data_IF_683599330182
#
_entry.id   IF_683599330182
#
_cell.length_a   1.000
_cell.length_b   1.000
_cell.length_c   1.000
_cell.angle_alpha   90.00
_cell.angle_beta   90.00
_cell.angle_gamma   90.00
#
_symmetry.space_group_name_H-M   'P 1'
#
loop_
_entity.id
_entity.type
_entity.pdbx_description
1 polymer ?
#
# COMPACT_ATOMS: atom_id res chain seq x y z
N UNK A 1 -26.11 5.41 19.95
CA UNK A 1 -24.93 6.20 20.28
C UNK A 1 -24.04 5.24 20.54
N UNK A 2 -23.17 5.10 20.21
CA UNK A 2 -21.52 3.89 20.21
C UNK A 2 -20.80 4.97 21.01
N UNK A 3 -21.03 4.32 22.32
CA UNK A 3 -20.23 5.57 23.40
C UNK A 3 -18.27 4.91 23.86
N UNK A 4 -18.08 3.68 23.30
CA UNK A 4 -17.15 3.50 23.82
C UNK A 4 -16.15 2.11 22.84
N UNK A 5 -15.83 2.52 21.80
CA UNK A 5 -14.90 1.70 21.02
C UNK A 5 -13.77 2.58 20.50
N UNK A 6 -12.59 1.77 20.44
CA UNK A 6 -11.47 2.24 19.75
C UNK A 6 -11.79 2.22 18.30
N UNK A 7 -11.70 3.20 17.02
CA UNK A 7 -11.38 3.09 15.67
C UNK A 7 -10.34 3.03 15.15
N UNK A 8 -10.15 2.00 14.10
CA UNK A 8 -9.08 2.72 13.38
C UNK A 8 -9.27 3.77 12.51
N UNK A 9 -8.79 5.21 12.50
CA UNK A 9 -8.90 6.34 11.94
C UNK A 9 -8.30 6.62 10.58
N UNK A 10 -7.73 6.01 10.40
CA UNK A 10 -6.32 6.07 9.24
C UNK A 10 -5.31 4.42 8.95
N UNK A 11 -4.81 3.93 7.41
CA UNK A 11 -3.87 3.21 7.80
C UNK A 11 -2.54 4.13 6.91
N UNK A 12 -1.50 4.29 6.91
CA UNK A 12 -0.77 4.51 6.51
C UNK A 12 0.56 3.60 6.00
N UNK A 13 0.46 2.62 4.95
CA UNK A 13 1.35 1.77 4.55
C UNK A 13 2.43 2.42 3.79
N UNK A 14 3.93 1.65 4.33
CA UNK A 14 5.17 2.25 3.75
C UNK A 14 5.96 0.84 3.06
N UNK A 15 5.99 0.75 2.41
CA UNK A 15 7.02 0.12 1.31
C UNK A 15 7.63 -0.42 0.83
N UNK A 16 9.42 -1.24 0.51
CA UNK A 16 10.02 -1.09 0.41
C UNK A 16 10.46 -1.97 -0.62
N UNK A 17 10.36 -2.51 -2.00
CA UNK A 17 10.92 -3.27 -2.71
C UNK A 17 12.19 -3.59 -3.28
N UNK A 18 12.68 -4.41 -2.92
CA UNK A 18 14.18 -4.37 -3.89
C UNK A 18 13.62 -5.40 -5.73
N UNK A 19 14.87 -4.98 -6.26
CA UNK A 19 14.87 -6.04 -6.95
C UNK A 19 16.62 -5.92 -7.83
N UNK A 20 16.85 -7.16 -8.52
CA UNK A 20 17.88 -7.77 -8.97
C UNK A 20 18.22 -6.59 -9.98
N UNK A 21 17.01 -6.05 -11.26
CA UNK A 21 17.88 -5.36 -12.14
C UNK A 21 16.78 -4.70 -12.69
N UNK A 22 16.98 -3.61 -13.35
CA UNK A 22 16.58 -1.99 -13.04
C UNK A 22 15.43 -1.82 -14.58
N UNK A 23 15.55 -3.11 -15.28
CA UNK A 23 14.86 -3.69 -16.33
C UNK A 23 13.43 -3.89 -15.65
N UNK A 24 12.97 -4.54 -14.60
CA UNK A 24 11.97 -5.30 -14.10
C UNK A 24 11.30 -3.78 -13.06
N UNK A 25 11.82 -2.71 -12.95
CA UNK A 25 11.62 -1.20 -12.38
C UNK A 25 9.76 -0.59 -12.44
N UNK A 26 9.83 -0.46 -13.80
CA UNK A 26 8.61 -0.15 -14.41
C UNK A 26 7.39 -1.04 -14.01
N UNK A 27 7.45 -2.48 -14.57
CA UNK A 27 6.82 -3.39 -14.39
C UNK A 27 6.68 -3.33 -12.78
N UNK A 28 7.86 -3.58 -12.05
CA UNK A 28 6.98 -3.25 -10.37
C UNK A 28 6.63 -2.38 -9.96
N UNK A 29 7.07 -1.13 -10.17
CA UNK A 29 5.96 0.36 -10.13
C UNK A 29 4.88 0.07 -10.30
N UNK A 30 4.09 -0.56 -11.84
CA UNK A 30 2.93 -0.28 -12.08
C UNK A 30 1.86 -2.19 -11.35
N UNK A 31 3.26 -2.59 -11.10
CA UNK A 31 2.41 -3.52 -9.95
C UNK A 31 1.76 -3.05 -8.29
N UNK A 32 2.66 -2.25 -8.15
CA UNK A 32 2.82 -2.07 -6.76
C UNK A 32 1.64 -0.88 -6.77
N UNK A 33 1.25 -0.05 -7.73
CA UNK A 33 0.19 0.56 -8.13
C UNK A 33 -1.02 0.09 -8.12
N UNK A 34 -1.55 -1.11 -8.79
CA UNK A 34 -2.21 -1.80 -9.48
C UNK A 34 -2.91 -2.79 -7.87
N UNK A 35 -1.84 -3.25 -7.11
CA UNK A 35 -1.48 -3.53 -5.31
C UNK A 35 -2.50 -2.60 -4.65
N UNK A 36 -2.04 -1.40 -4.86
CA UNK A 36 -2.44 0.13 -3.46
C UNK A 36 -4.22 0.29 -3.77
N UNK A 37 -4.41 0.25 -5.39
CA UNK A 37 -5.45 0.65 -6.24
C UNK A 37 -6.67 -0.72 -5.89
N UNK A 38 -6.52 -1.85 -6.19
CA UNK A 38 -7.01 -2.84 -6.09
C UNK A 38 -6.44 -4.13 -4.81
N UNK A 39 -6.45 -3.58 -3.97
CA UNK A 39 -6.12 -4.21 -2.28
C UNK A 39 -7.23 -4.09 -2.21
N UNK A 40 -7.60 -6.03 -1.55
CA UNK A 40 -9.01 -6.79 -0.96
C UNK A 40 -9.36 -5.94 0.19
N UNK A 41 -7.91 -6.28 1.38
CA UNK A 41 -7.55 -5.98 2.74
C UNK A 41 -8.42 -4.24 2.36
N UNK A 42 -7.40 -3.46 1.98
CA UNK A 42 -7.76 -1.79 2.13
C UNK A 42 -8.78 -1.77 1.19
N UNK A 43 -9.86 -2.24 0.71
CA UNK A 43 -11.18 -1.43 0.08
C UNK A 43 -12.10 -2.32 1.09
N UNK A 44 -12.12 -2.96 2.14
CA UNK A 44 -12.85 -3.79 2.98
C UNK A 44 -12.85 -3.18 4.24
N UNK A 45 -12.06 -1.85 4.27
CA UNK A 45 -11.53 -0.69 5.48
C UNK A 45 -12.37 -0.04 5.80
N UNK A 46 -12.59 0.95 6.59
CA UNK A 46 -13.81 1.97 6.92
C UNK A 46 -12.80 3.44 7.21
N UNK A 47 -11.84 3.23 7.03
CA UNK A 47 -10.85 4.20 7.26
C UNK A 47 -10.20 4.34 5.56
N UNK A 48 -9.92 5.60 5.74
CA UNK A 48 -8.98 6.32 4.60
C UNK A 48 -7.44 5.32 5.30
N UNK A 49 -6.94 5.01 3.59
CA UNK A 49 -5.75 4.51 3.37
C UNK A 49 -4.68 5.08 2.64
N UNK A 50 -3.32 5.52 2.98
CA UNK A 50 -2.66 5.73 2.00
C UNK A 50 -1.00 4.85 1.64
N UNK A 51 -1.15 4.79 0.78
CA UNK A 51 0.29 3.92 0.13
C UNK A 51 1.01 4.51 -0.53
N UNK A 52 2.69 4.36 0.11
CA UNK A 52 4.22 4.71 -0.31
C UNK A 52 4.75 3.93 -0.40
N UNK A 53 5.35 3.92 -1.67
CA UNK A 53 6.08 2.40 -2.31
C UNK A 53 7.41 2.96 -2.74
N UNK A 54 8.68 2.34 -2.57
CA UNK A 54 9.66 2.69 -2.94
C UNK A 54 10.49 1.09 -3.58
N UNK A 55 10.82 1.46 -4.98
CA UNK A 55 11.22 0.44 -5.63
C UNK A 55 13.17 1.09 -5.44
N UNK A 56 13.54 -0.45 -5.54
CA UNK A 56 15.25 -0.39 -5.09
C UNK A 56 16.34 -1.45 -5.83
N UNK A 57 17.03 -0.98 -6.65
CA UNK A 57 18.37 -1.81 -7.64
C UNK A 57 19.23 -2.08 -6.76
N UNK A 58 19.55 -3.42 -6.43
CA UNK A 58 20.46 -3.98 -5.69
C UNK A 58 21.61 -4.54 -6.60
#
# INVERSE_FOLDING_TARGET
KVDRSFEITKIEMKAKVVIESEDLREKINRALELAAKYCFVGNSMKCPISHETEVVVE
#
